data_IF_252401481600
#
_entry.id   IF_252401481600
#
_cell.length_a   1.000
_cell.length_b   1.000
_cell.length_c   1.000
_cell.angle_alpha   90.00
_cell.angle_beta   90.00
_cell.angle_gamma   90.00
#
_symmetry.space_group_name_H-M   'P 1'
#
loop_
_entity.id
_entity.type
_entity.pdbx_description
1 polymer ?
#
# COMPACT_ATOMS: atom_id res chain seq x y z
N UNK A 1 -16.27 44.65 0.63
CA UNK A 1 -15.72 44.66 -0.40
C UNK A 1 -14.94 43.28 -0.59
N UNK A 2 -15.12 42.78 -1.79
CA UNK A 2 -14.75 41.17 -2.15
C UNK A 2 -13.23 41.69 -3.38
N UNK A 3 -12.15 41.01 -3.05
CA UNK A 3 -11.23 41.55 -3.76
C UNK A 3 -11.41 40.78 -5.14
N UNK A 4 -10.63 40.77 -6.46
CA UNK A 4 -11.27 40.58 -7.74
C UNK A 4 -10.43 38.95 -7.85
N UNK A 5 -11.76 38.12 -9.11
CA UNK A 5 -11.73 37.05 -8.72
C UNK A 5 -10.55 36.65 -9.55
N UNK A 6 -9.63 37.24 -10.01
CA UNK A 6 -8.46 37.03 -11.06
C UNK A 6 -7.33 36.30 -10.95
N UNK A 7 -7.15 35.56 -9.50
CA UNK A 7 -5.89 34.43 -9.12
C UNK A 7 -6.49 33.12 -8.64
N UNK A 8 -7.69 32.49 -9.70
CA UNK A 8 -7.77 30.99 -9.58
C UNK A 8 -7.27 30.42 -10.38
N UNK A 9 -6.34 30.42 -11.38
CA UNK A 9 -5.71 29.33 -12.45
C UNK A 9 -4.84 28.84 -11.33
N UNK A 10 -4.39 28.00 -10.62
CA UNK A 10 -3.45 26.81 -10.20
C UNK A 10 -4.13 25.97 -11.01
N UNK A 11 -3.24 26.21 -12.64
CA UNK A 11 -2.79 25.20 -13.47
C UNK A 11 -2.06 24.12 -12.91
N UNK A 12 -2.95 22.49 -12.57
CA UNK A 12 -2.34 21.84 -11.66
C UNK A 12 -2.07 20.53 -12.94
N UNK A 13 -0.50 20.92 -12.92
CA UNK A 13 -0.27 20.27 -13.76
C UNK A 13 0.50 19.02 -13.05
N UNK A 14 -0.50 17.69 -13.84
CA UNK A 14 -0.15 16.50 -13.60
C UNK A 14 1.03 16.27 -14.15
N UNK A 15 1.66 15.65 -12.92
CA UNK A 15 3.16 14.70 -12.73
C UNK A 15 2.81 13.48 -12.59
N UNK A 16 3.06 12.90 -13.47
CA UNK A 16 2.94 11.26 -13.61
C UNK A 16 3.84 11.05 -12.68
N UNK A 17 3.61 9.75 -11.53
CA UNK A 17 4.90 9.47 -10.56
C UNK A 17 5.76 7.94 -11.90
N UNK A 18 6.73 8.16 -11.51
CA UNK A 18 7.47 7.41 -11.73
C UNK A 18 7.15 5.83 -12.15
N UNK A 19 7.53 4.98 -13.20
CA UNK A 19 6.72 3.65 -13.08
C UNK A 19 7.26 2.43 -12.09
N UNK A 20 6.69 2.16 -11.59
CA UNK A 20 7.04 0.79 -10.46
C UNK A 20 8.01 0.09 -10.67
N UNK A 21 9.24 -0.14 -9.91
CA UNK A 21 10.15 -1.14 -9.89
C UNK A 21 9.30 -2.38 -9.80
N UNK A 22 10.12 -3.57 -10.83
CA UNK A 22 9.37 -5.33 -10.76
C UNK A 22 9.41 -5.42 -9.46
N UNK A 23 8.55 -6.30 -9.43
CA UNK A 23 8.97 -7.65 -8.05
C UNK A 23 9.13 -8.46 -8.09
N UNK A 24 10.00 -8.96 -7.68
CA UNK A 24 10.80 -10.62 -7.79
C UNK A 24 9.37 -11.18 -6.98
N UNK A 25 9.04 -12.99 -7.30
CA UNK A 25 8.08 -13.62 -7.01
C UNK A 25 6.90 -12.52 -6.80
N UNK A 26 5.87 -12.31 -7.84
CA UNK A 26 5.08 -11.19 -7.19
C UNK A 26 3.52 -11.92 -7.67
N UNK A 27 2.63 -11.98 -6.78
CA UNK A 27 1.83 -12.39 -6.37
C UNK A 27 0.74 -11.18 -6.52
N UNK A 28 -0.08 -11.21 -7.49
CA UNK A 28 -1.89 -10.26 -7.40
C UNK A 28 -2.65 -10.59 -7.21
N UNK A 29 -3.31 -9.65 -6.68
CA UNK A 29 -4.70 -9.21 -6.18
C UNK A 29 -5.70 -8.44 -7.35
N UNK A 30 -7.17 -9.40 -7.71
CA UNK A 30 -7.77 -8.00 -8.19
C UNK A 30 -8.39 -7.36 -6.87
N UNK A 31 -8.31 -5.95 -7.23
CA UNK A 31 -9.27 -4.84 -5.82
C UNK A 31 -10.21 -5.12 -6.65
N UNK A 32 -10.20 -4.38 -7.43
CA UNK A 32 -11.61 -3.74 -8.73
C UNK A 32 -10.57 -4.01 -10.21
N UNK A 33 -11.80 -4.42 -11.13
CA UNK A 33 -10.83 -5.27 -12.42
C UNK A 33 -11.37 -3.96 -13.40
N UNK A 34 -12.87 -3.38 -12.92
CA UNK A 34 -12.98 -2.01 -13.94
C UNK A 34 -12.17 -1.08 -13.67
N UNK A 35 -12.27 -0.27 -12.52
CA UNK A 35 -11.21 0.70 -12.75
C UNK A 35 -9.19 0.14 -12.70
N UNK A 36 -9.29 -0.93 -12.50
CA UNK A 36 -8.07 -1.61 -12.54
C UNK A 36 -7.02 -1.25 -11.50
N UNK A 37 -7.34 -1.49 -10.62
CA UNK A 37 -7.12 -1.80 -8.93
C UNK A 37 -6.16 -3.29 -8.75
N UNK A 38 -5.38 -3.31 -8.62
CA UNK A 38 -4.70 -4.53 -8.08
C UNK A 38 -3.66 -4.69 -6.40
N UNK A 39 -3.61 -5.15 -5.69
CA UNK A 39 -2.97 -5.83 -4.90
C UNK A 39 -1.70 -6.45 -5.21
N UNK A 40 -0.36 -5.97 -5.22
CA UNK A 40 0.84 -7.12 -6.11
C UNK A 40 1.46 -7.05 -4.48
N UNK A 41 2.07 -8.53 -4.15
CA UNK A 41 2.77 -8.45 -3.33
C UNK A 41 4.10 -9.60 -3.23
N UNK A 42 5.45 -8.87 -3.13
CA UNK A 42 6.86 -8.99 -3.90
C UNK A 42 7.77 -8.90 -3.08
N UNK A 43 8.96 -9.26 -3.79
CA UNK A 43 10.31 -9.28 -3.25
C UNK A 43 10.67 -7.62 -3.90
N UNK A 44 11.11 -6.52 -3.37
CA UNK A 44 11.70 -5.12 -3.78
C UNK A 44 12.82 -5.04 -3.92
N UNK A 45 14.13 -5.54 -5.06
CA UNK A 45 14.92 -4.97 -4.94
C UNK A 45 16.33 -4.30 -4.78
N UNK A 46 15.17 -3.43 -4.58
CA UNK A 46 15.68 -1.86 -4.39
C UNK A 46 15.82 -1.39 -3.05
N UNK A 47 14.89 -2.41 -2.51
CA UNK A 47 14.73 -2.45 -0.32
C UNK A 47 15.51 -3.80 -0.16
N UNK A 48 16.54 -3.99 -0.21
CA UNK A 48 17.04 -5.71 -0.18
C UNK A 48 16.46 -6.69 0.02
N UNK A 49 15.68 -7.13 -0.62
CA UNK A 49 14.46 -7.86 -1.21
C UNK A 49 13.74 -8.02 0.06
N UNK A 50 13.15 -6.52 0.33
CA UNK A 50 12.42 -6.69 1.54
C UNK A 50 10.92 -7.37 0.86
N UNK A 51 9.77 -7.99 1.28
CA UNK A 51 8.48 -8.06 1.36
C UNK A 51 7.65 -6.62 1.06
N UNK A 52 7.41 -6.47 0.02
CA UNK A 52 6.35 -5.01 -0.36
C UNK A 52 5.16 -5.62 -0.82
N UNK A 53 4.01 -4.58 -0.14
CA UNK A 53 2.97 -4.72 -0.82
C UNK A 53 2.44 -3.85 -1.49
N UNK A 54 1.85 -3.44 -3.21
CA UNK A 54 1.93 -2.36 -3.70
C UNK A 54 0.33 -2.52 -4.26
N UNK A 55 -0.07 -1.33 -3.44
CA UNK A 55 -1.41 -1.21 -4.27
C UNK A 55 -1.29 -0.22 -5.72
N UNK A 56 -1.77 -0.37 -7.05
CA UNK A 56 -1.97 -0.04 -8.55
C UNK A 56 -2.61 0.47 -8.63
N UNK A 57 -2.66 1.15 -9.82
CA UNK A 57 -3.74 1.81 -10.57
C UNK A 57 -3.01 2.13 -11.95
N UNK A 58 -3.88 2.77 -12.57
CA UNK A 58 -3.37 2.94 -13.77
C UNK A 58 -2.46 3.98 -14.09
N UNK A 59 -2.57 5.27 -13.06
CA UNK A 59 -2.28 6.54 -12.81
C UNK A 59 -1.25 6.30 -11.79
N UNK A 60 -0.97 5.58 -10.56
CA UNK A 60 -0.53 5.77 -9.42
C UNK A 60 -0.18 4.26 -8.66
N UNK A 61 0.64 4.22 -7.81
CA UNK A 61 0.96 2.97 -7.12
C UNK A 61 1.32 3.74 -5.59
N UNK A 62 1.09 3.12 -4.58
CA UNK A 62 1.72 3.12 -3.65
C UNK A 62 2.19 1.71 -2.60
N UNK A 63 3.12 2.04 -1.57
CA UNK A 63 4.40 0.81 -1.58
C UNK A 63 3.62 0.72 0.12
N UNK A 64 3.48 -0.46 0.91
CA UNK A 64 2.97 -1.06 2.12
C UNK A 64 3.81 -1.96 2.52
N UNK A 65 4.20 -1.44 3.61
CA UNK A 65 4.74 -2.73 4.22
C UNK A 65 3.59 -3.86 5.68
N UNK A 66 3.66 -4.80 4.92
CA UNK A 66 3.19 -6.54 5.47
C UNK A 66 2.55 -5.77 6.91
N UNK A 67 3.20 -4.92 7.98
CA UNK A 67 2.76 -4.76 9.37
C UNK A 67 2.04 -3.96 9.32
N UNK A 68 2.16 -2.67 8.28
CA UNK A 68 1.23 -1.95 8.01
C UNK A 68 0.00 -2.06 7.89
N UNK A 69 0.09 -3.19 6.70
CA UNK A 69 -1.06 -3.77 6.29
C UNK A 69 -2.19 -4.62 7.38
N UNK A 70 -1.57 -4.93 7.99
CA UNK A 70 -1.68 -5.68 9.27
C UNK A 70 -2.66 -4.85 10.44
N UNK A 71 -1.62 -3.93 10.67
CA UNK A 71 -2.35 -2.54 11.28
C UNK A 71 -3.65 -1.78 10.88
N UNK A 72 -4.02 -1.59 9.37
CA UNK A 72 -4.98 -1.46 8.16
C UNK A 72 -5.92 -2.59 9.20
N UNK A 73 -6.17 -3.67 8.90
CA UNK A 73 -6.88 -4.52 9.01
C UNK A 73 -7.48 -4.50 10.89
N UNK A 74 -6.48 -4.34 11.42
CA UNK A 74 -7.26 -4.23 12.77
C UNK A 74 -7.95 -3.07 13.30
N UNK A 75 -7.32 -1.75 12.37
CA UNK A 75 -8.45 -0.66 12.16
C UNK A 75 -9.72 -0.92 11.38
N UNK A 76 -10.24 -2.05 10.98
CA UNK A 76 -10.98 -1.58 9.65
C UNK A 76 -12.33 -1.61 10.11
N UNK A 77 -12.82 -2.15 11.41
CA UNK A 77 -14.03 -1.66 12.13
C UNK A 77 -14.32 -0.68 12.36
N UNK A 78 -13.32 -0.07 12.92
CA UNK A 78 -13.73 1.72 12.65
C UNK A 78 -13.12 2.30 11.46
N UNK A 79 -12.63 1.88 10.30
CA UNK A 79 -12.39 2.27 9.01
C UNK A 79 -13.34 2.37 8.65
N UNK A 80 -14.54 1.13 8.34
CA UNK A 80 -15.97 0.68 7.68
C UNK A 80 -16.82 1.64 8.47
N UNK A 81 -16.95 2.03 10.16
CA UNK A 81 -17.61 2.67 10.39
C UNK A 81 -18.00 4.12 10.22
N UNK A 82 -16.31 4.76 10.19
CA UNK A 82 -16.47 6.11 9.40
C UNK A 82 -16.98 6.48 8.01
N UNK A 83 -16.32 5.36 7.26
CA UNK A 83 -16.95 5.35 6.03
C UNK A 83 -17.99 5.68 5.57
N UNK A 84 -18.69 4.41 6.31
CA UNK A 84 -20.32 3.77 6.09
C UNK A 84 -21.11 4.75 6.67
N UNK A 85 -20.26 5.69 7.77
CA UNK A 85 -21.38 6.91 8.07
C UNK A 85 -22.35 8.22 7.53
N UNK A 86 -22.84 8.42 6.92
CA UNK A 86 -23.23 9.34 5.41
C UNK A 86 -23.63 10.74 6.99
N UNK A 87 -23.43 10.99 8.44
CA UNK A 87 -23.62 12.18 8.74
C UNK A 87 -22.08 13.04 8.88
N UNK A 88 -21.11 12.32 8.35
CA UNK A 88 -19.63 12.87 9.05
C UNK A 88 -19.68 14.04 7.94
N UNK A 89 -20.17 15.56 8.07
CA UNK A 89 -19.69 15.88 7.02
C UNK A 89 -18.02 16.60 7.34
N UNK A 90 -17.38 16.66 6.46
CA UNK A 90 -16.01 17.62 5.86
C UNK A 90 -15.47 17.82 7.48
N UNK A 91 -14.34 16.37 7.67
CA UNK A 91 -13.19 16.61 8.36
C UNK A 91 -12.21 15.69 7.72
N UNK A 92 -11.16 16.03 7.04
CA UNK A 92 -10.07 14.82 7.18
C UNK A 92 -9.77 13.99 8.32
N UNK A 93 -9.81 13.05 8.68
CA UNK A 93 -9.88 12.23 9.73
C UNK A 93 -8.24 11.34 9.23
N UNK A 94 -7.32 11.48 9.92
CA UNK A 94 -6.39 10.72 10.00
C UNK A 94 -6.40 9.04 10.58
N UNK A 95 -6.23 8.30 9.90
CA UNK A 95 -6.58 6.65 10.57
C UNK A 95 -5.27 6.34 11.08
N UNK A 96 -4.16 6.14 10.12
CA UNK A 96 -2.60 5.62 10.30
C UNK A 96 -1.75 6.84 9.87
N UNK A 97 -0.71 6.97 10.76
CA UNK A 97 0.50 7.66 9.83
C UNK A 97 1.84 7.24 9.95
N UNK A 98 2.41 6.78 9.12
CA UNK A 98 3.92 6.26 9.36
C UNK A 98 4.84 7.59 8.71
N UNK A 99 6.30 7.11 8.89
CA UNK A 99 6.89 8.02 8.04
C UNK A 99 6.73 7.50 6.48
N UNK A 100 6.70 6.71 5.96
CA UNK A 100 6.40 6.87 4.75
C UNK A 100 5.25 5.87 3.95
N UNK A 101 4.00 6.03 4.70
CA UNK A 101 2.64 5.82 4.45
C UNK A 101 1.74 6.83 5.21
N UNK A 102 0.98 7.78 4.88
CA UNK A 102 -0.43 8.35 5.45
C UNK A 102 -1.83 7.27 5.07
N UNK A 103 -2.72 7.02 6.02
CA UNK A 103 -3.98 6.74 5.68
C UNK A 103 -5.31 7.76 6.57
N UNK A 104 -6.06 8.35 5.49
CA UNK A 104 -6.77 9.11 5.59
C UNK A 104 -8.35 9.19 4.84
N UNK A 105 -9.05 9.75 5.54
CA UNK A 105 -10.56 9.81 5.27
C UNK A 105 -11.14 11.38 3.94
N UNK A 106 -11.17 10.41 2.81
CA UNK A 106 -11.41 12.16 2.52
C UNK A 106 -13.00 11.85 1.53
N UNK A 107 -13.78 12.90 1.18
CA UNK A 107 -15.27 12.77 0.98
C UNK A 107 -14.75 13.35 -0.46
N UNK A 108 -14.67 12.68 -1.86
CA UNK A 108 -14.53 13.11 -2.60
C UNK A 108 -16.00 12.59 -3.69
N UNK A 109 -17.09 13.32 -3.53
CA UNK A 109 -18.76 12.41 -4.06
C UNK A 109 -18.99 11.92 -3.12
N UNK A 110 -18.35 10.34 -2.31
CA UNK A 110 -18.36 9.49 -1.84
C UNK A 110 -17.21 8.91 -1.03
N UNK A 111 -17.38 8.72 0.70
CA UNK A 111 -16.82 8.57 1.53
C UNK A 111 -15.65 7.57 1.18
N UNK A 112 -14.25 8.33 0.98
CA UNK A 112 -13.43 7.15 0.44
C UNK A 112 -11.88 7.07 1.27
N UNK A 113 -11.40 5.67 1.33
CA UNK A 113 -10.18 5.57 2.25
C UNK A 113 -8.85 6.26 1.14
N UNK A 114 -8.11 7.28 1.50
CA UNK A 114 -6.89 7.69 0.69
C UNK A 114 -5.86 6.79 1.28
N UNK A 115 -5.27 5.98 0.68
CA UNK A 115 -3.90 6.07 0.91
C UNK A 115 -2.56 6.52 0.23
N UNK A 116 -1.90 7.31 0.90
CA UNK A 116 -0.80 8.62 0.08
C UNK A 116 0.11 8.04 0.64
N UNK A 117 1.06 7.85 -0.15
CA UNK A 117 2.49 8.03 0.24
C UNK A 117 3.49 9.11 0.02
N UNK A 118 4.31 9.04 1.34
CA UNK A 118 4.53 10.41 1.82
C UNK A 118 6.46 10.35 1.14
N UNK A 119 7.03 9.25 0.44
CA UNK A 119 8.31 9.34 -0.33
C UNK A 119 8.27 9.82 -1.36
N UNK A 120 7.03 9.79 -2.15
CA UNK A 120 7.07 10.03 -3.64
C UNK A 120 5.63 11.06 -3.39
N UNK A 121 5.94 12.56 -4.01
CA UNK A 121 4.88 13.15 -3.60
C UNK A 121 3.85 13.18 -4.81
N UNK A 122 2.53 13.68 -3.91
CA UNK A 122 1.22 13.53 -4.42
C UNK A 122 0.89 11.72 -5.24
N UNK A 123 1.10 11.15 -4.52
CA UNK A 123 1.05 9.59 -4.84
C UNK A 123 -0.34 9.26 -3.50
N UNK A 124 -1.30 8.87 -4.36
CA UNK A 124 -2.40 8.62 -3.52
C UNK A 124 -3.37 7.95 -4.29
N UNK A 125 -3.92 6.54 -3.76
CA UNK A 125 -4.28 6.15 -4.34
C UNK A 125 -6.64 6.21 -3.21
N UNK A 126 -7.14 6.29 -3.85
CA UNK A 126 -8.70 6.08 -3.31
C UNK A 126 -9.79 4.79 -2.99
N UNK A 127 -9.70 4.67 -2.35
CA UNK A 127 -10.44 2.77 -2.33
C UNK A 127 -11.75 3.55 -1.63
N UNK A 128 -12.68 3.07 -2.24
CA UNK A 128 -14.07 2.98 -2.16
C UNK A 128 -14.40 2.22 -1.10
N UNK A 129 -15.71 1.80 -0.80
CA UNK A 129 -16.51 1.02 -0.19
C UNK A 129 -16.03 -0.91 -0.41
N UNK A 130 -16.35 -0.48 -1.77
CA UNK A 130 -16.76 -2.11 -2.47
C UNK A 130 -15.00 -2.54 -2.56
N UNK A 131 -14.06 -1.58 -2.69
CA UNK A 131 -12.64 -1.86 -2.94
C UNK A 131 -12.32 -2.14 -1.80
N UNK A 132 -12.83 -1.98 -0.29
CA UNK A 132 -12.35 -1.70 1.06
C UNK A 132 -13.26 -3.32 1.44
N UNK A 133 -14.26 -3.83 1.06
CA UNK A 133 -14.79 -4.93 1.65
C UNK A 133 -14.13 -6.20 0.75
N UNK A 134 -13.73 -5.49 -0.63
CA UNK A 134 -13.09 -6.79 -1.13
C UNK A 134 -11.39 -7.15 -0.47
N UNK A 135 -10.82 -5.93 0.04
CA UNK A 135 -9.13 -6.36 0.54
C UNK A 135 -9.91 -6.93 1.50
N UNK A 136 -10.75 -6.59 2.39
CA UNK A 136 -11.20 -7.25 3.53
C UNK A 136 -11.63 -8.80 3.57
N UNK A 137 -12.26 -9.22 2.33
CA UNK A 137 -12.23 -10.71 2.50
C UNK A 137 -11.03 -11.53 1.60
N UNK A 138 -10.23 -10.51 1.29
CA UNK A 138 -8.55 -10.91 0.79
C UNK A 138 -8.04 -10.97 2.07
N UNK A 139 -7.78 -10.97 2.92
CA UNK A 139 -7.14 -10.74 4.54
C UNK A 139 -6.21 -11.91 4.78
N UNK A 140 -7.32 -12.97 4.80
CA UNK A 140 -6.83 -14.11 4.86
C UNK A 140 -5.69 -14.98 4.16
N UNK A 141 -6.27 -14.78 2.74
CA UNK A 141 -4.96 -15.10 1.30
C UNK A 141 -3.51 -13.92 1.05
N UNK A 142 -3.72 -12.85 1.59
CA UNK A 142 -2.67 -11.99 1.60
C UNK A 142 -1.68 -12.32 2.61
N UNK A 143 -2.04 -12.53 3.57
CA UNK A 143 -1.70 -13.20 4.88
C UNK A 143 -0.34 -14.41 5.16
N UNK A 144 -1.16 -15.39 4.36
CA UNK A 144 -0.91 -16.51 4.02
C UNK A 144 0.05 -16.12 3.15
N UNK A 145 0.43 -15.33 1.93
CA UNK A 145 0.98 -15.40 0.95
C UNK A 145 2.34 -14.13 0.98
N UNK A 146 2.35 -13.45 1.98
CA UNK A 146 3.13 -12.94 3.03
C UNK A 146 4.08 -13.71 3.91
N UNK A 147 3.44 -14.75 4.72
CA UNK A 147 3.89 -15.84 5.33
C UNK A 147 5.19 -16.83 4.32
N UNK A 148 4.23 -17.12 3.67
CA UNK A 148 4.72 -18.14 2.36
C UNK A 148 6.54 -17.22 2.30
N UNK A 149 6.01 -16.05 1.97
CA UNK A 149 7.36 -15.65 1.47
C UNK A 149 8.38 -14.98 2.28
N UNK A 150 8.08 -15.18 3.36
CA UNK A 150 8.44 -14.84 4.78
C UNK A 150 9.62 -15.70 5.14
N UNK A 151 9.00 -17.48 4.74
CA UNK A 151 9.28 -18.69 5.22
C UNK A 151 10.64 -18.82 4.17
N UNK A 152 10.77 -18.20 2.93
CA UNK A 152 11.39 -18.51 1.60
C UNK A 152 12.76 -17.94 2.17
N UNK A 153 12.49 -16.42 2.78
CA UNK A 153 13.82 -15.33 3.07
C UNK A 153 14.40 -16.56 4.33
N UNK A 154 13.73 -16.93 5.10
CA UNK A 154 14.44 -17.68 6.40
C UNK A 154 15.15 -18.92 6.30
N UNK A 155 14.74 -19.74 5.15
CA UNK A 155 15.01 -20.72 4.86
C UNK A 155 16.53 -20.36 3.74
N UNK A 156 16.55 -19.50 2.92
CA UNK A 156 17.86 -18.81 2.40
C UNK A 156 18.80 -18.34 3.64
N UNK A 157 18.21 -18.08 4.35
CA UNK A 157 18.84 -17.36 5.92
C UNK A 157 19.25 -18.77 6.15
N UNK A 158 19.12 -19.38 6.44
CA UNK A 158 19.65 -21.08 7.23
C UNK A 158 20.72 -21.33 6.62
N UNK A 159 20.05 -21.52 5.12
CA UNK A 159 20.88 -22.42 4.24
C UNK A 159 22.30 -21.28 3.85
N UNK A 160 22.35 -20.24 3.89
CA UNK A 160 23.41 -19.31 3.59
C UNK A 160 24.36 -19.24 5.36
N UNK A 161 23.90 -19.08 6.37
CA UNK A 161 24.48 -19.43 7.32
C UNK A 161 25.37 -20.68 7.70
N UNK A 162 24.22 -21.90 7.34
CA UNK A 162 25.00 -23.34 7.15
C UNK A 162 26.08 -23.50 6.54
N UNK A 163 26.39 -22.87 5.29
CA UNK A 163 27.41 -23.08 4.04
C UNK A 163 28.18 -22.01 4.53
N UNK A 164 28.40 -20.87 5.13
CA UNK A 164 29.23 -20.49 5.62
C UNK A 164 30.13 -20.97 6.82
N UNK A 165 29.23 -21.84 7.57
CA UNK A 165 30.04 -22.62 8.85
C UNK A 165 31.06 -23.54 7.84
N UNK A 166 30.28 -24.29 6.94
CA UNK A 166 31.16 -25.53 6.49
C UNK A 166 32.42 -24.87 5.42
N UNK A 167 32.55 -23.84 5.09
CA UNK A 167 33.95 -23.42 4.40
C UNK A 167 34.94 -23.04 5.18
N UNK A 168 34.74 -23.19 6.73
CA UNK A 168 36.21 -22.38 7.68
C UNK A 168 37.03 -23.84 8.26
N UNK A 169 36.11 -24.73 7.75
CA UNK A 169 36.57 -26.18 8.50
C UNK A 169 37.27 -27.32 7.57
N UNK A 170 37.43 -26.72 5.86
CA UNK A 170 38.43 -27.12 4.93
C UNK A 170 40.39 -27.36 5.19
N UNK A 171 40.71 -28.48 5.39
CA UNK A 171 42.14 -28.34 6.02
C UNK A 171 42.93 -28.08 4.71
N UNK A 172 43.75 -27.31 4.74
CA UNK A 172 44.87 -26.82 3.07
C UNK A 172 45.41 -28.13 3.00
#
# INVERSE_FOLDING_TARGET
MAGPISEMNRLYKYVAPSSPSELIDCSNFTIDFENRKFLNIGFDPKDKFNIVLRIITPARYVNISPDFLKRIYSFMGNILSHILDPTVKYKKFTFLERESVLITRMVCGEHELVVESKETSECRILLNRRDLMTIQNLEWIIFETVSRKINILAINWMTKSRNSLKTVDAPA
#
